data_IF_530112434818
#
_entry.id   IF_530112434818
#
_cell.length_a   1.000
_cell.length_b   1.000
_cell.length_c   1.000
_cell.angle_alpha   90.00
_cell.angle_beta   90.00
_cell.angle_gamma   90.00
#
_symmetry.space_group_name_H-M   'P 1'
#
loop_
_entity.id
_entity.type
_entity.pdbx_description
1 polymer ?
#
# COMPACT_ATOMS: atom_id res chain seq x y z
N UNK A 1 -23.26 -23.53 -1.66
CA UNK A 1 -22.66 -23.67 -0.27
C UNK A 1 -22.23 -21.94 -0.02
N UNK A 2 -22.18 -21.79 1.35
CA UNK A 2 -21.56 -20.17 1.67
C UNK A 2 -20.22 -20.53 1.32
N UNK A 3 -19.67 -19.32 0.67
CA UNK A 3 -17.85 -19.24 0.59
C UNK A 3 -17.07 -19.10 1.92
N UNK A 4 -15.81 -19.83 1.78
CA UNK A 4 -15.46 -20.66 3.41
C UNK A 4 -14.14 -19.23 3.30
N UNK A 5 -13.68 -18.66 4.52
CA UNK A 5 -13.08 -17.16 4.49
C UNK A 5 -11.85 -17.92 4.50
N UNK A 6 -10.63 -17.10 3.88
CA UNK A 6 -9.04 -17.74 2.96
C UNK A 6 -8.53 -16.99 3.66
N UNK A 7 -7.04 -17.09 3.78
CA UNK A 7 -6.15 -16.67 4.45
C UNK A 7 -4.93 -16.85 3.32
N UNK A 8 -4.05 -15.52 2.31
CA UNK A 8 -3.34 -16.18 1.81
C UNK A 8 -2.02 -14.71 1.54
N UNK A 9 -0.89 -15.98 1.67
CA UNK A 9 0.07 -14.50 1.35
C UNK A 9 0.75 -14.51 0.14
N UNK A 10 1.03 -13.31 -0.16
CA UNK A 10 1.29 -12.64 -1.75
C UNK A 10 2.72 -11.60 -1.80
N UNK A 11 2.96 -11.75 -2.67
CA UNK A 11 4.00 -10.82 -2.75
C UNK A 11 3.96 -9.53 -3.82
N UNK A 12 3.46 -8.66 -3.52
CA UNK A 12 2.89 -7.41 -4.54
C UNK A 12 4.51 -6.93 -5.00
N UNK A 13 4.67 -7.37 -6.46
CA UNK A 13 5.69 -6.43 -6.59
C UNK A 13 5.84 -5.20 -7.13
N UNK A 14 6.53 -4.48 -7.23
CA UNK A 14 6.51 -2.48 -7.63
C UNK A 14 8.09 -2.43 -8.44
N UNK A 15 7.86 -1.27 -8.94
CA UNK A 15 9.40 -0.61 -10.05
C UNK A 15 9.88 -0.22 -9.06
N UNK A 16 11.01 0.11 -8.32
CA UNK A 16 12.01 0.03 -7.97
C UNK A 16 12.72 1.89 -8.73
N UNK A 17 13.12 2.75 -8.03
CA UNK A 17 13.39 3.00 -6.23
C UNK A 17 12.03 2.81 -5.81
N UNK A 18 11.72 2.50 -4.37
CA UNK A 18 10.69 2.30 -3.27
C UNK A 18 11.92 3.37 -2.43
N UNK A 19 11.08 4.54 -1.70
CA UNK A 19 11.16 4.94 -0.66
C UNK A 19 9.84 4.44 0.66
N UNK A 20 10.35 3.87 0.81
CA UNK A 20 9.44 2.89 1.76
C UNK A 20 9.15 3.70 3.27
N UNK A 21 10.05 4.52 4.00
CA UNK A 21 10.08 5.02 5.11
C UNK A 21 9.04 6.37 5.26
N UNK A 22 8.65 6.93 4.32
CA UNK A 22 8.12 8.11 4.26
C UNK A 22 6.72 7.97 3.97
N UNK A 23 6.53 6.22 2.98
CA UNK A 23 5.09 6.24 2.60
C UNK A 23 4.77 5.76 3.63
N UNK A 24 5.47 4.56 4.26
CA UNK A 24 4.13 3.91 5.88
C UNK A 24 4.52 4.48 6.87
N UNK A 25 5.75 5.28 7.11
CA UNK A 25 5.95 6.38 8.25
C UNK A 25 4.40 7.32 8.12
N UNK A 26 3.87 7.84 6.73
CA UNK A 26 2.93 8.26 7.09
C UNK A 26 1.82 7.39 7.41
N UNK A 27 1.82 6.46 6.63
CA UNK A 27 0.12 5.81 6.93
C UNK A 27 0.32 5.22 8.36
N UNK A 28 1.45 5.24 9.27
CA UNK A 28 1.38 5.01 11.09
C UNK A 28 1.21 6.27 11.58
N UNK A 29 1.76 7.28 11.17
CA UNK A 29 1.40 8.77 11.73
C UNK A 29 -0.54 9.11 11.65
N UNK A 30 -0.88 8.76 10.51
CA UNK A 30 -2.54 9.09 10.34
C UNK A 30 -3.22 8.04 10.33
N UNK A 31 -2.76 6.53 11.22
CA UNK A 31 -3.43 5.17 11.31
C UNK A 31 -4.97 5.71 12.35
N UNK A 32 -5.75 5.23 11.66
CA UNK A 32 -6.85 5.70 12.74
C UNK A 32 -7.34 4.16 13.64
N UNK A 33 -7.42 4.85 15.00
CA UNK A 33 -7.45 3.43 16.09
C UNK A 33 -8.65 2.66 15.88
N UNK A 34 -8.41 1.42 15.87
CA UNK A 34 -9.01 0.27 15.72
C UNK A 34 -9.50 0.18 13.99
N UNK A 35 -9.27 0.58 13.07
CA UNK A 35 -8.94 0.22 12.08
C UNK A 35 -7.87 -0.03 11.60
N UNK A 36 -6.54 0.61 11.65
CA UNK A 36 -5.74 0.70 10.83
C UNK A 36 -4.47 0.69 12.34
N UNK A 37 -3.27 -0.14 12.11
CA UNK A 37 -2.28 -0.20 13.13
C UNK A 37 -1.13 -0.71 12.29
N UNK A 38 0.19 -0.08 13.23
CA UNK A 38 1.78 -0.01 12.57
C UNK A 38 2.10 -1.16 13.82
N UNK A 39 2.51 -2.40 13.42
CA UNK A 39 3.12 -3.58 14.53
C UNK A 39 3.87 -4.68 13.86
N UNK A 40 5.35 -4.82 14.84
CA UNK A 40 6.48 -5.14 14.02
C UNK A 40 6.29 -5.36 12.98
N UNK A 41 6.33 -4.08 12.22
CA UNK A 41 7.25 -3.59 11.17
C UNK A 41 5.97 -3.70 9.79
N UNK A 42 4.94 -3.98 10.39
CA UNK A 42 4.23 -4.41 8.99
C UNK A 42 2.61 -3.20 9.55
N UNK A 43 2.12 -2.63 8.25
CA UNK A 43 1.18 -1.89 8.39
C UNK A 43 0.02 -3.00 8.44
N UNK A 44 -1.16 -2.45 9.18
CA UNK A 44 -2.16 -3.89 8.86
C UNK A 44 -3.41 -3.43 9.16
N UNK A 45 -3.95 -3.12 8.88
CA UNK A 45 -5.96 -2.68 8.50
C UNK A 45 -7.28 -3.30 8.02
N UNK A 46 -8.16 -3.14 8.40
CA UNK A 46 -9.38 -3.39 7.68
C UNK A 46 -9.77 -3.20 6.13
N UNK A 47 -10.61 -4.05 5.51
CA UNK A 47 -10.77 -3.48 4.24
C UNK A 47 -12.41 -3.70 4.03
N UNK A 48 -13.11 -2.99 3.85
CA UNK A 48 -14.56 -3.51 3.13
C UNK A 48 -15.09 -3.54 2.07
N UNK A 49 -15.24 -4.73 1.56
CA UNK A 49 -15.07 -5.49 0.35
C UNK A 49 -16.53 -5.78 -0.43
N UNK A 50 -16.87 -6.13 -1.38
CA UNK A 50 -17.84 -6.51 -1.97
C UNK A 50 -18.80 -7.63 -1.56
N UNK A 51 -17.88 -8.63 -1.44
CA UNK A 51 -18.68 -9.58 -0.68
C UNK A 51 -18.73 -10.13 1.02
N UNK A 52 -17.91 -9.09 1.24
CA UNK A 52 -17.35 -9.20 3.03
C UNK A 52 -16.44 -8.26 3.22
N UNK A 53 -15.89 -8.84 4.42
CA UNK A 53 -14.27 -7.64 4.78
C UNK A 53 -13.32 -8.64 4.80
N UNK A 54 -12.31 -7.77 4.80
CA UNK A 54 -10.95 -8.50 5.03
C UNK A 54 -9.87 -7.78 5.88
N UNK A 55 -8.72 -8.56 6.08
CA UNK A 55 -7.92 -7.93 7.17
C UNK A 55 -6.79 -8.04 6.07
N UNK A 56 -5.82 -6.64 5.68
CA UNK A 56 -4.86 -7.28 5.11
C UNK A 56 -3.16 -6.29 6.07
N UNK A 57 -2.68 -7.41 6.13
CA UNK A 57 -0.54 -7.12 6.49
C UNK A 57 0.13 -6.95 5.42
N UNK A 58 0.46 -5.78 5.43
CA UNK A 58 1.11 -5.16 4.20
C UNK A 58 3.35 -4.90 5.18
N UNK A 59 4.42 -5.55 4.62
CA UNK A 59 5.12 -5.62 4.76
C UNK A 59 6.19 -4.93 4.07
N UNK A 60 6.89 -3.76 3.78
CA UNK A 60 7.68 -2.85 2.86
C UNK A 60 9.33 -4.19 2.79
N UNK A 61 9.90 -4.79 1.85
CA UNK A 61 10.77 -6.03 1.53
C UNK A 61 11.28 -5.59 1.09
N UNK A 62 12.75 -6.42 0.08
CA UNK A 62 13.32 -6.23 -0.96
C UNK A 62 12.90 -6.51 -2.05
N UNK A 63 12.33 -5.45 -2.88
CA UNK A 63 12.06 -5.66 -4.41
C UNK A 63 10.19 -6.04 -4.36
N UNK A 64 9.48 -5.92 -3.24
CA UNK A 64 8.09 -6.45 -3.32
C UNK A 64 7.71 -6.07 -1.59
N UNK A 65 6.27 -5.78 -1.49
CA UNK A 65 5.58 -5.50 -0.42
C UNK A 65 4.63 -6.59 0.20
N UNK A 66 5.36 -7.56 1.13
CA UNK A 66 5.08 -8.89 1.60
C UNK A 66 3.45 -8.25 2.36
N UNK A 67 2.69 -9.02 1.27
CA UNK A 67 1.07 -9.27 2.08
C UNK A 67 0.20 -9.88 1.94
N UNK A 68 -0.05 -10.05 3.47
CA UNK A 68 -0.90 -11.16 3.67
C UNK A 68 -2.44 -11.14 4.41
N UNK A 69 -3.38 -11.60 3.56
CA UNK A 69 -5.00 -11.24 3.37
C UNK A 69 -5.54 -11.99 3.99
N UNK A 70 -6.61 -12.03 4.75
CA UNK A 70 -7.47 -12.71 5.72
C UNK A 70 -8.97 -12.23 4.72
N UNK A 71 -9.75 -12.66 4.07
CA UNK A 71 -10.62 -12.58 3.58
C UNK A 71 -12.15 -13.46 4.14
N UNK A 72 -13.45 -12.77 4.37
CA UNK A 72 -14.29 -13.68 4.72
C UNK A 72 -14.84 -14.42 3.20
N UNK A 73 -14.73 -13.77 1.74
CA UNK A 73 -15.37 -14.21 0.76
C UNK A 73 -13.97 -14.61 -0.22
N UNK A 74 -13.56 -15.14 -0.57
CA UNK A 74 -11.93 -15.52 -1.42
C UNK A 74 -12.57 -14.54 -3.02
N UNK A 75 -13.81 -14.47 -3.46
CA UNK A 75 -14.07 -13.46 -4.13
C UNK A 75 -13.46 -12.29 -4.73
N UNK A 76 -13.41 -11.65 -3.13
CA UNK A 76 -12.62 -10.75 -2.82
C UNK A 76 -11.18 -10.06 -3.09
N UNK A 77 -11.06 -11.47 -3.56
CA UNK A 77 -9.37 -11.40 -3.75
C UNK A 77 -8.56 -10.61 -4.46
N UNK A 78 -9.06 -10.85 -5.50
CA UNK A 78 -8.50 -9.85 -6.86
C UNK A 78 -8.79 -8.24 -6.36
N UNK A 79 -9.90 -7.86 -6.00
CA UNK A 79 -10.08 -6.43 -5.49
C UNK A 79 -9.07 -5.85 -4.19
N UNK A 80 -9.16 -6.89 -3.54
CA UNK A 80 -8.36 -6.81 -2.29
C UNK A 80 -6.89 -6.63 -2.59
N UNK A 81 -6.32 -7.09 -3.59
CA UNK A 81 -5.29 -6.80 -3.98
C UNK A 81 -5.34 -5.56 -4.65
N UNK A 82 -5.97 -5.67 -6.07
CA UNK A 82 -5.71 -3.95 -5.97
C UNK A 82 -6.31 -2.96 -5.36
N UNK A 83 -7.15 -2.87 -4.55
CA UNK A 83 -7.00 -1.62 -3.12
C UNK A 83 -5.22 -1.40 -2.72
N UNK A 84 -4.56 -2.64 -2.41
CA UNK A 84 -3.51 -2.31 -1.44
C UNK A 84 -2.54 -1.70 -2.69
N UNK A 85 -2.33 -2.56 -3.58
CA UNK A 85 -1.56 -1.67 -4.69
C UNK A 85 -1.83 -0.31 -4.20
N UNK A 86 -2.77 -0.10 -4.67
CA UNK A 86 -3.57 1.57 -4.91
C UNK A 86 -3.02 2.69 -3.62
N UNK A 87 -3.37 1.60 -2.67
CA UNK A 87 -3.03 2.45 -1.26
C UNK A 87 -1.38 2.71 -1.44
N UNK A 88 -0.37 1.94 -1.71
CA UNK A 88 0.86 2.26 -1.63
C UNK A 88 1.38 2.68 -2.71
N UNK A 89 0.33 3.12 -3.75
CA UNK A 89 0.89 3.27 -5.41
C UNK A 89 1.65 2.64 -5.86
N UNK A 90 2.28 1.20 -5.76
CA UNK A 90 3.26 0.05 -6.34
C UNK A 90 2.88 0.43 -8.03
N UNK A 91 1.73 0.72 -8.65
CA UNK A 91 1.98 0.59 -9.73
C UNK A 91 2.63 1.57 -10.53
N UNK A 92 2.73 2.74 -9.79
CA UNK A 92 3.38 4.03 -9.91
C UNK A 92 4.80 4.32 -11.10
N UNK A 93 5.61 5.21 -11.75
CA UNK A 93 7.02 4.82 -12.01
C UNK A 93 7.84 5.81 -11.60
N UNK A 94 8.27 5.57 -10.50
CA UNK A 94 8.85 6.10 -9.77
C UNK A 94 10.07 6.95 -10.56
N UNK A 95 10.86 6.23 -11.97
CA UNK A 95 12.24 6.92 -12.35
C UNK A 95 12.01 8.06 -13.42
N UNK A 96 10.55 7.97 -13.93
CA UNK A 96 10.01 9.03 -15.02
C UNK A 96 9.50 10.26 -14.19
N UNK A 97 8.62 9.81 -12.59
CA UNK A 97 8.53 10.76 -11.93
C UNK A 97 9.85 11.64 -11.07
N UNK A 98 10.75 11.05 -10.86
CA UNK A 98 12.02 11.62 -10.30
C UNK A 98 12.29 12.32 -11.73
N UNK A 99 12.76 11.68 -12.42
CA UNK A 99 13.32 12.48 -14.01
C UNK A 99 12.76 14.11 -14.07
N UNK A 100 11.44 13.66 -14.39
CA UNK A 100 10.45 15.31 -14.35
C UNK A 100 10.76 16.05 -13.02
N UNK A 101 10.70 15.58 -11.91
CA UNK A 101 10.69 16.63 -11.15
C UNK A 101 12.51 17.33 -10.74
N UNK A 102 13.25 16.26 -11.27
CA UNK A 102 14.94 16.75 -11.18
C UNK A 102 15.06 17.60 -12.09
N UNK A 103 14.20 18.26 -13.04
CA UNK A 103 14.30 18.96 -14.17
C UNK A 103 14.57 20.24 -13.32
N UNK A 104 13.47 20.57 -11.87
CA UNK A 104 13.28 22.12 -11.32
C UNK A 104 14.47 21.81 -10.27
N UNK A 105 15.39 22.94 -10.55
CA UNK A 105 16.41 23.16 -9.46
C UNK A 105 16.06 22.93 -7.77
N UNK A 106 15.15 23.93 -7.66
CA UNK A 106 14.45 23.65 -6.42
C UNK A 106 13.91 22.12 -5.50
N UNK A 107 13.44 21.32 -6.86
CA UNK A 107 13.08 19.99 -6.56
C UNK A 107 14.39 19.02 -6.88
N UNK A 108 15.34 19.32 -7.53
CA UNK A 108 16.67 18.71 -7.45
C UNK A 108 16.64 17.82 -6.09
N UNK A 109 17.16 18.34 -4.81
CA UNK A 109 18.11 17.99 -3.76
C UNK A 109 17.36 17.50 -3.17
N UNK A 110 15.36 17.47 -3.08
CA UNK A 110 14.59 17.21 -3.01
C UNK A 110 14.50 15.58 -3.26
N UNK A 111 14.53 15.53 -4.53
CA UNK A 111 14.49 13.80 -5.00
C UNK A 111 15.77 13.36 -5.22
N UNK A 112 16.92 13.89 -4.75
CA UNK A 112 18.38 13.25 -4.47
C UNK A 112 18.20 12.74 -2.94
N UNK A 113 17.52 13.42 -2.14
CA UNK A 113 17.55 12.89 -0.83
C UNK A 113 16.75 11.82 -0.90
N UNK A 114 15.23 11.29 -1.26
CA UNK A 114 14.53 10.28 -1.32
C UNK A 114 13.72 10.12 -2.74
N UNK A 115 14.66 9.11 -3.76
CA UNK A 115 14.11 8.82 -4.65
C UNK A 115 13.14 7.51 -4.68
N UNK A 116 12.03 7.73 -5.30
CA UNK A 116 11.06 6.35 -5.88
C UNK A 116 10.42 6.99 -4.48
N UNK A 117 9.94 8.01 -4.11
CA UNK A 117 8.66 8.30 -3.39
C UNK A 117 7.49 7.89 -4.00
N UNK A 118 6.54 7.96 -3.27
CA UNK A 118 5.17 6.95 -3.33
C UNK A 118 4.46 8.03 -2.67
N UNK A 119 2.87 8.48 -2.91
CA UNK A 119 2.04 9.17 -3.30
C UNK A 119 0.58 7.65 -2.46
N UNK A 120 1.30 8.25 -0.66
CA UNK A 120 -0.24 7.17 -0.27
C UNK A 120 -1.60 7.87 -0.52
N UNK A 121 -2.59 6.68 -0.81
CA UNK A 121 -3.33 6.61 -1.62
C UNK A 121 -4.87 6.31 -0.39
N UNK A 122 -5.87 6.29 -0.52
CA UNK A 122 -6.99 5.81 -0.17
C UNK A 122 -7.15 4.40 -0.87
N UNK A 123 -7.72 3.04 -0.09
CA UNK A 123 -8.16 1.95 -0.41
C UNK A 123 -9.45 2.05 -0.64
N UNK A 124 -10.40 3.54 -0.30
CA UNK A 124 -12.06 3.52 -0.80
C UNK A 124 -12.20 4.96 -0.66
N UNK A 125 -12.76 5.63 -2.24
CA UNK A 125 -13.28 6.87 -2.01
C UNK A 125 -13.73 7.48 -0.51
N UNK A 126 -15.04 6.67 -0.43
CA UNK A 126 -15.93 6.85 0.19
C UNK A 126 -15.45 7.11 1.52
N UNK A 127 -13.91 6.52 1.73
CA UNK A 127 -13.60 6.31 3.22
C UNK A 127 -12.61 7.45 3.75
N UNK A 128 -13.08 8.38 2.71
CA UNK A 128 -11.84 9.51 2.49
C UNK A 128 -12.78 10.41 2.24
N UNK A 129 -14.24 10.65 1.60
CA UNK A 129 -14.81 11.85 1.75
C UNK A 129 -15.36 12.30 3.68
#
# INVERSE_FOLDING_TARGET
PAPAPATLTLRLPHRAPLHPDNLFGHLAATAVPGVEEWRDGAYRRTLRLPYGHGVVTLRPGPGHIACRLSLTDPRDLTGAISRCRRLLDLDADPVAVDELLRADPVLAPLVGKAPGRRVPRTVDAAEFA
#
